data_IF_710420835886
#
_entry.id   IF_710420835886
#
_cell.length_a   1.000
_cell.length_b   1.000
_cell.length_c   1.000
_cell.angle_alpha   90.00
_cell.angle_beta   90.00
_cell.angle_gamma   90.00
#
_symmetry.space_group_name_H-M   'P 1'
#
loop_
_entity.id
_entity.type
_entity.pdbx_description
1 polymer ?
#
# COMPACT_ATOMS: atom_id res chain seq x y z
N UNK A 1 -1.18 28.37 -9.03
CA UNK A 1 -1.84 28.10 -8.07
C UNK A 1 -0.91 26.90 -7.57
N UNK A 2 -0.11 27.20 -6.32
CA UNK A 2 0.39 26.33 -5.68
C UNK A 2 -0.18 25.65 -4.88
N UNK A 3 -0.57 24.32 -4.89
CA UNK A 3 -1.42 23.24 -3.83
C UNK A 3 -0.57 23.29 -2.35
N UNK A 4 -0.60 24.12 -1.55
CA UNK A 4 0.11 23.93 -0.55
C UNK A 4 -0.24 22.84 0.54
N UNK A 5 -0.08 21.64 -0.06
CA UNK A 5 0.71 20.67 0.93
C UNK A 5 1.04 19.32 0.05
N UNK A 6 2.63 19.35 0.20
CA UNK A 6 3.54 17.85 -0.14
C UNK A 6 2.79 17.28 0.06
N UNK A 7 2.31 15.88 -0.40
CA UNK A 7 1.65 15.07 0.21
C UNK A 7 3.29 14.24 -0.04
N UNK A 8 3.64 14.07 1.39
CA UNK A 8 5.46 13.61 1.52
C UNK A 8 5.05 12.34 1.87
N UNK A 9 3.91 11.93 2.45
CA UNK A 9 3.62 10.13 3.14
C UNK A 9 2.32 9.46 2.45
N UNK A 10 2.12 8.24 2.16
CA UNK A 10 0.85 8.02 1.87
C UNK A 10 0.92 6.77 2.33
N UNK A 11 -0.16 5.95 2.67
CA UNK A 11 -0.50 4.48 3.47
C UNK A 11 -1.76 3.82 3.07
N UNK A 12 -1.54 2.80 2.03
CA UNK A 12 -2.42 1.85 1.21
C UNK A 12 -3.36 1.26 2.49
N UNK A 13 -4.38 1.17 3.26
CA UNK A 13 -4.90 0.48 3.92
C UNK A 13 -6.18 -0.85 3.08
N UNK A 14 -5.75 -1.89 3.05
CA UNK A 14 -6.73 -2.87 2.86
C UNK A 14 -5.88 -3.97 2.83
N UNK A 15 -6.55 -4.60 1.71
CA UNK A 15 -6.16 -6.11 1.30
C UNK A 15 -4.88 -5.95 0.57
N UNK A 16 -3.94 -6.91 0.33
CA UNK A 16 -2.93 -6.76 -0.17
C UNK A 16 -2.16 -8.67 -0.55
N UNK A 17 -1.34 -8.16 -1.52
CA UNK A 17 -0.53 -9.46 -1.85
C UNK A 17 0.26 -9.69 -0.86
N UNK A 18 0.11 -11.47 -0.48
CA UNK A 18 0.12 -12.51 -1.62
C UNK A 18 -1.50 -13.12 -1.51
N UNK A 19 -2.45 -12.49 -0.83
CA UNK A 19 -3.57 -12.47 -0.67
C UNK A 19 -4.54 -12.87 -2.24
N UNK A 20 -5.15 -13.83 -2.19
CA UNK A 20 -5.60 -14.29 -3.94
C UNK A 20 -7.22 -13.97 -4.11
N UNK A 21 -7.31 -12.53 -3.48
CA UNK A 21 -8.32 -11.95 -4.03
C UNK A 21 -8.36 -10.33 -5.19
N UNK A 22 -9.59 -10.07 -6.00
CA UNK A 22 -9.22 -9.20 -7.32
C UNK A 22 -9.12 -7.77 -6.31
N UNK A 23 -9.42 -7.41 -4.84
CA UNK A 23 -8.71 -6.21 -4.15
C UNK A 23 -7.19 -6.02 -3.83
N UNK A 24 -7.01 -7.29 -3.79
CA UNK A 24 -5.38 -7.55 -3.25
C UNK A 24 -5.11 -7.02 -4.51
N UNK A 25 -5.01 -7.73 -5.41
CA UNK A 25 -4.20 -7.08 -6.74
C UNK A 25 -4.48 -5.29 -7.07
N UNK A 26 -6.16 -5.21 -6.68
CA UNK A 26 -6.55 -3.31 -7.33
C UNK A 26 -5.28 -2.68 -5.91
N UNK A 27 -5.28 -3.17 -4.99
CA UNK A 27 -4.30 -2.13 -3.77
C UNK A 27 -3.03 -2.20 -4.45
N UNK A 28 -2.77 -3.27 -4.75
CA UNK A 28 -0.97 -3.30 -5.38
C UNK A 28 -0.92 -2.72 -6.38
N UNK A 29 -1.65 -2.61 -7.27
CA UNK A 29 -1.55 -1.63 -8.55
C UNK A 29 -1.71 -0.31 -8.07
N UNK A 30 -2.54 -0.01 -7.56
CA UNK A 30 -2.82 1.23 -6.75
C UNK A 30 -1.21 2.18 -5.94
N UNK A 31 -0.66 0.94 -5.16
CA UNK A 31 0.49 1.08 -4.48
C UNK A 31 1.50 1.75 -5.25
N UNK A 32 1.74 0.62 -6.43
CA UNK A 32 2.52 0.71 -7.55
C UNK A 32 2.39 1.87 -8.73
N UNK A 33 1.03 2.07 -8.91
CA UNK A 33 1.12 3.44 -9.46
C UNK A 33 1.45 4.46 -9.25
N UNK A 34 0.87 5.21 -7.55
CA UNK A 34 1.18 5.71 -6.97
C UNK A 34 2.97 6.63 -6.51
N UNK A 35 3.05 5.22 -6.25
CA UNK A 35 5.05 5.35 -5.91
C UNK A 35 5.31 5.62 -6.62
N UNK A 36 5.05 4.65 -8.16
CA UNK A 36 5.45 4.69 -9.35
C UNK A 36 5.28 6.82 -10.07
N UNK A 37 4.14 7.34 -9.78
CA UNK A 37 4.40 8.86 -10.29
C UNK A 37 4.86 9.07 -9.00
N UNK A 38 4.81 9.33 -8.11
CA UNK A 38 4.95 10.15 -6.92
C UNK A 38 7.09 9.25 -6.23
N UNK A 39 7.80 9.48 -6.82
CA UNK A 39 8.97 8.75 -6.34
C UNK A 39 9.38 9.58 -4.97
N UNK A 40 9.19 10.95 -5.00
CA UNK A 40 9.45 11.79 -3.41
C UNK A 40 8.83 11.59 -2.42
N UNK A 41 7.93 10.97 -2.78
CA UNK A 41 6.58 10.74 -1.35
C UNK A 41 6.56 9.25 -0.89
N UNK A 42 7.04 8.94 0.29
CA UNK A 42 6.84 7.85 0.81
C UNK A 42 5.82 6.87 0.88
N UNK A 43 5.95 6.14 0.16
CA UNK A 43 4.38 4.88 0.07
C UNK A 43 4.78 3.88 0.85
N UNK A 44 3.81 3.60 1.38
CA UNK A 44 3.59 2.13 2.60
C UNK A 44 2.10 1.90 1.93
N UNK A 45 2.34 0.02 2.56
CA UNK A 45 1.26 -0.59 2.73
C UNK A 45 0.52 -0.84 4.10
N UNK A 46 0.15 -1.10 4.45
CA UNK A 46 -1.12 -1.72 5.67
C UNK A 46 -1.88 -2.58 5.38
N UNK A 47 -1.96 -3.82 5.49
CA UNK A 47 -2.61 -4.89 4.64
C UNK A 47 -3.42 -5.20 6.38
N UNK A 48 -4.86 -5.16 5.67
CA UNK A 48 -5.88 -6.40 6.68
C UNK A 48 -5.64 -7.92 6.53
N UNK A 49 -5.37 -8.45 7.80
CA UNK A 49 -5.38 -10.10 7.79
C UNK A 49 -6.97 -10.26 7.55
N UNK A 50 -6.78 -11.88 7.22
CA UNK A 50 -8.31 -12.04 7.30
C UNK A 50 -7.70 -13.87 8.15
N UNK A 51 -6.51 -13.74 8.84
CA UNK A 51 -5.99 -14.80 9.34
C UNK A 51 -4.96 -14.36 10.49
N UNK A 52 -4.49 -14.92 11.52
CA UNK A 52 -3.51 -14.95 12.80
C UNK A 52 -2.58 -15.10 12.61
N UNK A 53 -2.00 -15.45 11.30
CA UNK A 53 -0.55 -16.03 11.34
C UNK A 53 -0.21 -14.76 10.17
N UNK A 54 -0.81 -14.02 9.64
CA UNK A 54 -0.61 -12.93 9.08
C UNK A 54 -0.23 -13.35 7.29
N UNK A 55 0.31 -12.81 5.98
CA UNK A 55 0.71 -13.44 5.32
C UNK A 55 2.46 -13.01 4.92
N UNK A 56 3.28 -13.82 4.23
CA UNK A 56 4.43 -13.71 3.71
C UNK A 56 4.42 -12.24 3.05
N UNK A 57 4.37 -11.00 3.16
CA UNK A 57 4.12 -9.38 2.73
C UNK A 57 5.64 -9.14 2.07
N UNK A 58 5.59 -8.66 1.17
CA UNK A 58 6.98 -7.97 0.42
C UNK A 58 6.85 -6.58 1.54
N UNK A 59 8.36 -6.00 1.24
CA UNK A 59 8.90 -4.84 2.07
C UNK A 59 8.31 -3.85 1.89
N UNK A 60 7.81 -3.52 1.00
CA UNK A 60 6.57 -2.10 0.79
C UNK A 60 5.31 -2.19 2.05
N UNK A 61 4.96 -2.81 2.53
CA UNK A 61 4.30 -3.88 3.90
C UNK A 61 5.13 -3.67 5.05
N UNK A 62 4.83 -2.18 5.95
CA UNK A 62 5.22 -1.88 6.98
C UNK A 62 4.73 -2.27 8.49
N UNK A 63 3.44 -2.46 8.34
CA UNK A 63 2.51 -2.99 9.44
C UNK A 63 1.39 -3.56 8.85
N UNK A 64 0.94 -4.74 9.46
CA UNK A 64 -0.16 -5.45 9.23
C UNK A 64 -1.19 -5.60 10.17
N UNK A 65 -2.11 -5.47 10.52
CA UNK A 65 -3.61 -5.68 11.16
C UNK A 65 -4.09 -6.78 11.28
#
# INVERSE_FOLDING_TARGET
MKLNSEIRKIAFVGDYLPRKCGIATFTHDMFTSVAGQFPDAECAVVPVNDRPEGYDYPPEVRFEI
#
